data_IF_129636178695
#
_entry.id   IF_129636178695
#
_cell.length_a   1.000
_cell.length_b   1.000
_cell.length_c   1.000
_cell.angle_alpha   90.00
_cell.angle_beta   90.00
_cell.angle_gamma   90.00
#
_symmetry.space_group_name_H-M   'P 1'
#
loop_
_entity.id
_entity.type
_entity.pdbx_description
1 polymer ?
#
# COMPACT_ATOMS: atom_id res chain seq x y z
N UNK A 1 21.58 29.03 4.40
CA UNK A 1 22.33 27.52 5.19
C UNK A 1 21.39 26.34 4.28
N UNK A 2 21.94 25.54 3.19
CA UNK A 2 21.07 25.06 2.24
C UNK A 2 21.36 23.54 3.20
N UNK A 3 20.14 23.13 3.88
CA UNK A 3 19.99 21.59 4.34
C UNK A 3 21.08 20.88 3.35
N UNK A 4 21.93 20.37 3.51
CA UNK A 4 21.64 19.40 3.23
C UNK A 4 21.31 17.97 3.66
N UNK A 5 20.83 17.30 2.18
CA UNK A 5 20.14 15.73 1.53
C UNK A 5 21.62 15.31 2.11
N UNK A 6 20.77 14.74 3.07
CA UNK A 6 20.77 13.54 3.72
C UNK A 6 20.95 12.08 2.47
N UNK A 7 21.89 11.36 1.97
CA UNK A 7 21.23 10.45 1.19
C UNK A 7 21.39 9.63 1.86
N UNK A 8 19.30 9.61 2.12
CA UNK A 8 19.16 8.42 2.91
C UNK A 8 19.20 7.18 1.98
N UNK A 9 19.22 6.07 2.01
CA UNK A 9 19.08 4.54 1.46
C UNK A 9 18.21 4.27 0.73
N UNK A 10 18.36 3.99 -0.35
CA UNK A 10 17.27 3.75 -1.45
C UNK A 10 16.39 2.86 -0.91
N UNK A 11 16.42 1.90 -0.07
CA UNK A 11 15.35 1.61 0.50
C UNK A 11 14.04 2.25 1.33
N UNK A 12 14.27 3.11 2.01
CA UNK A 12 13.50 4.15 2.16
C UNK A 12 11.95 4.52 1.54
N UNK A 13 11.28 5.13 1.92
CA UNK A 13 10.38 6.51 1.47
C UNK A 13 11.48 7.76 1.55
N UNK A 14 11.46 8.15 0.15
CA UNK A 14 12.47 9.45 -0.40
C UNK A 14 11.48 10.81 -0.60
N UNK A 15 9.76 11.00 -0.37
CA UNK A 15 9.21 11.73 -0.80
C UNK A 15 8.38 11.99 0.79
N UNK A 16 8.23 13.05 0.68
CA UNK A 16 7.61 13.78 2.25
C UNK A 16 5.69 13.61 2.17
N UNK A 17 5.23 13.13 3.08
CA UNK A 17 3.92 12.71 3.07
C UNK A 17 3.46 14.54 2.99
N UNK A 18 3.38 15.04 3.45
CA UNK A 18 3.04 16.29 4.29
C UNK A 18 3.03 17.38 2.61
N UNK A 19 4.38 17.12 1.97
CA UNK A 19 4.47 17.88 0.67
C UNK A 19 3.90 17.21 -0.71
N UNK A 20 3.81 15.94 -0.04
CA UNK A 20 3.24 15.19 -1.71
C UNK A 20 2.60 13.89 -1.55
N UNK A 21 1.49 13.91 -1.12
CA UNK A 21 1.22 12.35 -1.04
C UNK A 21 1.29 11.43 -1.49
N UNK A 22 0.56 12.33 -3.23
CA UNK A 22 0.71 10.82 -4.47
C UNK A 22 2.01 10.74 -4.52
N UNK A 23 2.88 11.21 -4.52
CA UNK A 23 4.01 10.36 -4.77
C UNK A 23 4.86 9.70 -3.76
N UNK A 24 4.01 10.16 -2.20
CA UNK A 24 4.86 9.52 -0.86
C UNK A 24 3.98 8.32 -1.52
N UNK A 25 2.69 8.08 -1.30
CA UNK A 25 2.02 6.89 -1.24
C UNK A 25 2.07 5.98 -2.11
N UNK A 26 2.47 6.38 -3.48
CA UNK A 26 3.21 5.50 -4.79
C UNK A 26 4.49 5.15 -4.21
N UNK A 27 5.62 5.66 -4.00
CA UNK A 27 6.46 4.92 -3.41
C UNK A 27 6.20 3.95 -1.94
N UNK A 28 5.49 4.28 -1.56
CA UNK A 28 4.82 3.49 -0.32
C UNK A 28 4.61 1.94 -0.44
N UNK A 29 2.86 1.66 -1.27
CA UNK A 29 2.94 0.65 -2.14
C UNK A 29 3.57 -0.21 -3.09
N UNK A 30 4.74 0.49 -3.97
CA UNK A 30 5.12 0.01 -4.27
C UNK A 30 7.04 -0.35 -3.74
N UNK A 31 7.22 0.10 -2.78
CA UNK A 31 8.72 -0.49 -2.32
C UNK A 31 8.02 -1.49 -0.91
N UNK A 32 6.62 -1.61 -0.66
CA UNK A 32 6.71 -2.35 0.51
C UNK A 32 5.88 -3.20 -0.62
N UNK A 33 5.84 -3.58 -1.72
CA UNK A 33 5.72 -4.79 -2.25
C UNK A 33 4.24 -5.06 -1.98
N UNK A 34 3.16 -3.91 -2.01
CA UNK A 34 1.36 -4.01 -1.65
C UNK A 34 0.87 -4.21 -3.51
N UNK A 35 1.13 -3.15 -4.07
CA UNK A 35 0.46 -3.08 -5.48
C UNK A 35 1.44 -2.57 -6.55
N UNK A 36 1.00 -2.75 -7.58
CA UNK A 36 1.86 -2.77 -8.87
C UNK A 36 0.66 -2.45 -10.12
N UNK A 37 1.21 -1.20 -11.01
CA UNK A 37 0.64 -1.14 -11.85
C UNK A 37 1.28 -1.91 -13.62
N UNK A 38 1.76 -2.75 -13.22
CA UNK A 38 3.07 -3.47 -14.57
C UNK A 38 1.81 -3.48 -15.95
N UNK A 39 0.53 -3.33 -15.97
CA UNK A 39 -0.36 -3.44 -17.73
C UNK A 39 -0.30 -1.86 -17.92
N UNK A 40 -0.24 -0.65 -17.15
CA UNK A 40 -0.76 0.34 -17.45
C UNK A 40 -2.11 0.76 -18.15
N UNK A 41 -2.74 -0.31 -17.52
CA UNK A 41 -4.68 0.05 -17.46
C UNK A 41 -5.06 0.78 -16.57
N UNK A 42 -5.71 2.20 -16.41
CA UNK A 42 -6.30 3.00 -15.89
C UNK A 42 -7.43 2.46 -15.29
N UNK A 43 -7.68 2.52 -13.72
CA UNK A 43 -8.28 1.61 -12.58
C UNK A 43 -7.71 0.02 -12.92
N UNK A 44 -7.14 -0.70 -13.50
CA UNK A 44 -6.70 -2.25 -13.37
C UNK A 44 -4.96 -2.03 -12.30
N UNK A 45 -5.76 -2.31 -11.19
CA UNK A 45 -4.38 -3.00 -10.01
C UNK A 45 -3.78 -3.98 -9.47
N UNK A 46 -3.15 -4.28 -9.73
CA UNK A 46 -2.53 -5.52 -9.28
C UNK A 46 -2.52 -5.86 -7.46
N UNK A 47 -3.00 -6.25 -6.59
CA UNK A 47 -2.11 -6.59 -5.72
C UNK A 47 -1.71 -7.69 -5.35
N UNK A 48 -0.48 -7.45 -4.70
CA UNK A 48 0.99 -7.78 -4.41
C UNK A 48 0.64 -9.36 -2.68
N UNK A 49 1.58 -9.99 -2.62
CA UNK A 49 1.05 -11.06 -1.23
C UNK A 49 0.66 -10.58 -0.80
N UNK A 50 1.79 -9.21 -0.01
CA UNK A 50 1.51 -8.61 1.12
C UNK A 50 0.04 -8.11 1.84
N UNK A 51 -0.27 -7.08 0.48
CA UNK A 51 -1.57 -6.39 0.59
C UNK A 51 -2.74 -7.86 0.10
N UNK A 52 -2.45 -8.71 -0.37
CA UNK A 52 -3.90 -9.97 -0.34
C UNK A 52 -3.82 -10.55 1.15
N UNK A 53 -2.73 -11.08 2.01
CA UNK A 53 -3.04 -11.87 3.00
C UNK A 53 -3.65 -10.67 3.98
N UNK A 54 -3.42 -9.29 3.61
CA UNK A 54 -3.99 -8.03 4.55
C UNK A 54 -5.62 -7.67 4.21
N UNK A 55 -5.50 -8.29 3.21
CA UNK A 55 -7.18 -8.34 2.28
C UNK A 55 -7.84 -9.64 2.96
N UNK A 56 -7.37 -10.90 3.03
CA UNK A 56 -7.99 -12.13 3.01
C UNK A 56 -7.98 -12.08 4.84
N UNK A 57 -7.52 -10.94 5.80
CA UNK A 57 -7.28 -11.26 6.75
C UNK A 57 -8.92 -10.65 7.30
N UNK A 58 -8.62 -9.13 6.64
CA UNK A 58 -9.97 -8.32 6.55
C UNK A 58 -11.70 -9.02 6.31
N UNK A 59 -11.24 -9.85 5.39
CA UNK A 59 -12.45 -10.56 4.65
C UNK A 59 -12.79 -11.82 6.03
N UNK A 60 -11.81 -12.96 6.44
CA UNK A 60 -11.93 -13.47 7.38
C UNK A 60 -12.66 -12.74 8.62
N UNK A 61 -12.15 -11.81 9.37
CA UNK A 61 -12.79 -10.94 10.07
C UNK A 61 -14.15 -10.38 10.06
N UNK A 62 -14.13 -10.36 8.51
CA UNK A 62 -15.85 -9.47 8.33
C UNK A 62 -16.85 -10.90 8.12
N UNK A 63 -16.41 -11.70 7.69
CA UNK A 63 -17.27 -13.14 7.35
C UNK A 63 -17.13 -13.67 8.75
N UNK A 64 -16.60 -13.84 9.36
CA UNK A 64 -16.73 -14.48 11.35
C UNK A 64 -17.50 -13.39 12.33
N UNK A 65 -17.78 -12.25 11.86
CA UNK A 65 -18.69 -11.35 12.35
C UNK A 65 -20.19 -11.15 11.80
N UNK A 66 -20.92 -11.66 10.68
CA UNK A 66 -21.55 -11.81 9.60
C UNK A 66 -22.44 -13.36 10.35
N UNK A 67 -21.51 -13.89 10.19
CA UNK A 67 -21.89 -15.13 10.97
C UNK A 67 -22.84 -15.20 12.38
N UNK A 68 -21.49 -14.87 13.17
CA UNK A 68 -22.19 -14.61 14.80
C UNK A 68 -23.23 -13.74 14.84
N UNK A 69 -23.91 -12.78 13.96
CA UNK A 69 -25.16 -12.04 13.24
C UNK A 69 -26.52 -12.83 13.04
N UNK A 70 -25.85 -14.56 12.39
CA UNK A 70 -27.02 -15.18 11.50
C UNK A 70 -26.97 -14.77 10.06
N UNK A 71 -25.87 -14.18 9.63
CA UNK A 71 -25.69 -13.76 8.55
C UNK A 71 -24.90 -14.90 7.60
N UNK A 72 -25.45 -15.55 6.11
CA UNK A 72 -24.46 -16.76 5.76
C UNK A 72 -23.24 -15.94 5.26
#
# INVERSE_FOLDING_TARGET
MAKKKNEAPLTGITVSKEEDFSAWYTELITKAELADIRYNIKGFVVYREWATITIRKMYKKTEDLLEKKGHP
#
